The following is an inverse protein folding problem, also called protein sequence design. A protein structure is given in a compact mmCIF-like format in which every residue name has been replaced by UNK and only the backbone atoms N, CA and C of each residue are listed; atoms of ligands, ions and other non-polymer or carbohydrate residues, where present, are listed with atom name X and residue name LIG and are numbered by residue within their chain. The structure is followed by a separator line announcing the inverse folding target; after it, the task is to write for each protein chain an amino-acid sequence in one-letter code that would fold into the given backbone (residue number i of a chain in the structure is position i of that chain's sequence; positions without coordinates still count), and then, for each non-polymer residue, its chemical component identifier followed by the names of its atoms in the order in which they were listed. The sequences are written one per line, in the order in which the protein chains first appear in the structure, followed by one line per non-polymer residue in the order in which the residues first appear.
data_IF_413896174579
#
_entry.id   IF_413896174579
#
_cell.length_a   1.000
_cell.length_b   1.000
_cell.length_c   1.000
_cell.angle_alpha   90.00
_cell.angle_beta   90.00
_cell.angle_gamma   90.00
#
_symmetry.space_group_name_H-M   'P 1'
#
loop_
_entity.id
_entity.type
_entity.pdbx_description
1 polymer ?
#
# COMPACT_ATOMS: atom_id res chain seq x y z
N UNK A 1 0.92 0.14 -18.47
CA UNK A 1 1.18 -0.96 -18.63
C UNK A 1 0.63 -1.96 -19.25
N UNK A 2 -0.29 -2.33 -19.03
CA UNK A 2 -1.17 -3.91 -20.07
C UNK A 2 -1.76 -3.33 -21.42
N UNK A 3 -2.06 -1.78 -21.06
CA UNK A 3 -2.17 -1.51 -22.77
C UNK A 3 -1.05 -1.59 -23.62
N UNK A 4 0.14 -1.63 -23.31
CA UNK A 4 1.45 -1.11 -23.62
C UNK A 4 1.39 -2.42 -24.21
N UNK A 5 1.91 -3.78 -22.90
CA UNK A 5 1.81 -4.97 -23.64
C UNK A 5 1.55 -5.70 -24.35
N UNK A 6 0.02 -4.67 -24.60
CA UNK A 6 -1.17 -5.50 -25.53
C UNK A 6 -0.57 -5.24 -27.26
N UNK A 7 0.19 -4.24 -27.05
CA UNK A 7 0.45 -3.21 -28.38
C UNK A 7 1.97 -3.76 -28.93
N UNK A 8 2.89 -4.00 -27.81
CA UNK A 8 4.20 -4.83 -28.29
C UNK A 8 4.31 -5.69 -29.24
N UNK A 9 3.85 -6.77 -29.14
CA UNK A 9 4.04 -7.63 -29.92
C UNK A 9 3.97 -7.16 -31.80
N UNK A 10 2.53 -6.38 -31.83
CA UNK A 10 2.24 -5.66 -33.00
C UNK A 10 3.17 -4.64 -33.57
N UNK A 11 3.89 -3.82 -32.47
CA UNK A 11 4.29 -2.61 -32.60
C UNK A 11 5.59 -2.21 -31.85
N UNK A 12 6.38 -2.87 -32.26
CA UNK A 12 7.63 -2.81 -31.88
C UNK A 12 8.36 -1.18 -32.56
N UNK A 13 8.27 0.12 -31.71
CA UNK A 13 8.54 1.02 -32.17
C UNK A 13 9.74 1.59 -30.77
N UNK A 14 10.50 2.67 -30.98
CA UNK A 14 11.13 2.79 -30.21
C UNK A 14 10.45 3.64 -28.97
N UNK A 15 9.66 4.48 -29.74
CA UNK A 15 8.88 5.25 -28.71
C UNK A 15 8.25 4.63 -27.50
N UNK A 16 7.10 3.52 -28.11
CA UNK A 16 6.82 1.95 -27.26
C UNK A 16 7.43 1.81 -25.92
N UNK A 17 8.80 1.13 -26.40
CA UNK A 17 9.64 0.57 -25.61
C UNK A 17 9.89 1.46 -24.63
N UNK A 18 10.20 3.12 -24.85
CA UNK A 18 10.49 3.91 -24.06
C UNK A 18 9.38 4.28 -23.48
N UNK A 19 8.34 4.25 -23.73
CA UNK A 19 6.96 4.32 -22.58
C UNK A 19 6.87 3.36 -21.90
N UNK A 20 7.32 1.87 -22.34
CA UNK A 20 7.28 0.51 -21.55
C UNK A 20 7.84 0.74 -20.47
N UNK A 21 9.21 1.63 -21.08
CA UNK A 21 10.38 1.69 -19.64
C UNK A 21 10.26 2.74 -18.66
N UNK A 22 9.34 3.91 -19.00
CA UNK A 22 9.14 4.92 -17.79
C UNK A 22 7.84 4.13 -17.20
N UNK A 23 6.64 3.65 -17.54
CA UNK A 23 5.54 2.98 -17.27
C UNK A 23 5.88 1.91 -15.87
N UNK A 24 7.14 0.94 -16.15
CA UNK A 24 7.82 0.00 -15.63
C UNK A 24 8.39 0.79 -14.28
N UNK A 25 9.08 1.85 -14.59
CA UNK A 25 9.93 2.31 -13.25
C UNK A 25 8.43 2.95 -12.43
N UNK A 26 7.33 3.62 -12.57
CA UNK A 26 6.60 4.08 -11.49
C UNK A 26 5.60 2.78 -11.70
N UNK A 27 5.67 2.03 -12.20
CA UNK A 27 4.86 0.54 -11.70
C UNK A 27 6.10 -0.26 -10.39
N UNK A 28 7.34 0.01 -10.62
CA UNK A 28 8.14 -0.48 -9.29
C UNK A 28 7.58 0.46 -8.17
N UNK A 29 8.02 1.62 -8.41
CA UNK A 29 7.28 2.64 -7.52
C UNK A 29 6.33 2.34 -6.75
N UNK A 30 5.33 1.63 -6.95
CA UNK A 30 4.15 1.95 -6.57
C UNK A 30 3.79 0.27 -6.10
N UNK A 31 4.71 -0.72 -6.54
CA UNK A 31 4.80 -2.23 -5.74
C UNK A 31 5.40 -1.77 -4.46
N UNK A 32 6.75 -0.65 -4.69
CA UNK A 32 7.44 -0.59 -3.06
C UNK A 32 6.36 -0.23 -2.46
N UNK A 33 5.80 1.06 -2.43
CA UNK A 33 4.92 1.82 -2.06
C UNK A 33 3.77 1.05 -1.19
N UNK A 34 3.04 0.21 -1.93
CA UNK A 34 2.37 -0.40 -2.06
C UNK A 34 2.92 -1.83 -0.86
N UNK A 35 3.55 -2.13 -1.05
CA UNK A 35 4.34 -3.24 -0.28
C UNK A 35 5.24 -2.89 1.10
N UNK A 36 5.38 -1.68 1.48
CA UNK A 36 5.57 -0.78 2.51
C UNK A 36 4.51 -0.27 3.25
N UNK A 37 3.11 0.32 3.02
CA UNK A 37 1.88 0.38 3.36
C UNK A 37 1.55 -1.24 3.94
N UNK A 38 1.00 -2.43 3.18
CA UNK A 38 0.92 -3.44 3.69
C UNK A 38 1.67 -3.64 4.70
N UNK A 39 3.25 -3.77 5.05
CA UNK A 39 4.00 -4.28 6.34
C UNK A 39 3.76 -2.82 7.46
N UNK A 40 3.13 -1.73 7.15
CA UNK A 40 2.93 -1.07 8.42
C UNK A 40 1.76 -1.36 8.88
N UNK A 41 0.34 -1.57 7.89
CA UNK A 41 -0.55 -2.33 8.23
C UNK A 41 -0.45 -3.57 9.09
N UNK A 42 0.16 -4.16 8.51
CA UNK A 42 0.23 -5.95 9.51
C UNK A 42 0.89 -5.36 10.99
N UNK A 43 2.23 -4.97 11.05
CA UNK A 43 2.52 -4.15 12.44
C UNK A 43 1.39 -3.55 12.94
N UNK A 44 0.87 -2.75 12.41
CA UNK A 44 0.00 -1.92 13.62
C UNK A 44 -1.07 -3.51 14.08
N UNK A 45 -1.59 -3.94 13.29
CA UNK A 45 -2.51 -5.39 13.49
C UNK A 45 -2.22 -6.08 14.85
N UNK A 46 -0.73 -6.30 14.36
CA UNK A 46 -0.30 -7.35 15.61
C UNK A 46 0.09 -6.53 16.86
N UNK A 47 0.56 -4.95 17.11
CA UNK A 47 0.47 -4.22 18.46
C UNK A 47 -0.57 -3.69 18.60
N UNK A 48 -1.33 -4.71 19.66
CA UNK A 48 -2.74 -4.30 20.01
C UNK A 48 -2.92 -2.74 20.94
N UNK A 49 -1.64 -2.65 21.62
CA UNK A 49 -1.85 -1.21 22.02
C UNK A 49 -1.92 -0.30 21.45
N UNK A 50 -1.28 -0.47 20.15
CA UNK A 50 -1.68 0.72 18.37
C UNK A 50 -2.51 0.69 18.43
N UNK A 51 -3.42 -0.42 18.34
CA UNK A 51 -5.08 -0.09 18.02
C UNK A 51 -5.45 0.27 19.28
N UNK A 52 -5.45 -0.22 20.15
CA UNK A 52 -5.70 0.81 21.84
C UNK A 52 -5.84 1.86 21.68
N UNK A 53 -4.52 2.73 20.96
CA UNK A 53 -4.10 4.03 21.39
C UNK A 53 -5.03 4.90 20.47
N UNK A 54 -5.19 4.18 19.11
CA UNK A 54 -5.95 4.59 18.07
C UNK A 54 -7.21 5.03 18.55
N UNK A 55 -8.23 4.13 18.99
CA UNK A 55 -9.66 4.21 19.83
C UNK A 55 -9.91 5.54 21.08
N UNK A 56 -8.41 5.83 21.25
CA UNK A 56 -8.50 6.99 22.91
C UNK A 56 -7.92 8.22 21.82
N UNK A 57 -7.91 8.53 20.65
CA UNK A 57 -7.37 9.71 20.11
C UNK A 57 -8.97 10.19 19.20
N UNK A 58 -9.70 9.43 18.79
CA UNK A 58 -11.04 9.63 17.99
C UNK A 58 -12.06 10.48 19.59
N UNK A 59 -11.42 10.46 20.33
CA UNK A 59 -12.42 11.02 22.16
C UNK A 59 -11.46 11.94 22.36
N UNK A 60 -11.99 13.05 21.93
CA UNK A 60 -11.44 14.71 22.17
C UNK A 60 -9.66 14.99 22.74
N UNK A 61 -9.13 14.03 21.93
CA UNK A 61 -7.42 14.36 22.42
C UNK A 61 -7.23 15.90 21.99
N UNK A 62 -6.09 16.04 22.79
CA UNK A 62 -5.63 17.37 22.17
C UNK A 62 -4.54 17.01 21.56
N UNK A 63 -3.93 17.02 20.39
CA UNK A 63 -2.31 16.80 19.69
C UNK A 63 -1.78 17.70 20.18
N UNK A 64 -0.45 18.17 21.14
CA UNK A 64 -0.06 19.19 21.45
C UNK A 64 1.15 19.46 20.49
N UNK A 65 1.14 20.86 19.43
CA UNK A 65 1.65 20.85 18.24
C UNK A 65 3.36 20.93 18.36
N UNK A 66 3.78 20.92 19.65
CA UNK A 66 4.75 21.73 19.86
C UNK A 66 5.87 20.41 20.44
N UNK A 67 5.19 19.60 20.41
CA UNK A 67 6.03 17.86 20.75
C UNK A 67 5.47 16.57 20.05
N UNK A 68 3.86 16.84 19.60
CA UNK A 68 2.90 15.65 19.06
C UNK A 68 2.48 14.93 20.32
N UNK A 69 2.88 15.51 21.62
CA UNK A 69 2.09 15.02 22.78
C UNK A 69 0.69 15.16 22.90
N UNK A 70 0.06 13.35 22.56
CA UNK A 70 -1.26 13.05 22.68
C UNK A 70 -2.05 13.88 24.22
N UNK A 71 -2.39 14.75 24.66
CA UNK A 71 -3.60 14.69 25.75
C UNK A 71 -4.95 14.54 25.72
N UNK A 72 -5.60 13.34 26.21
CA UNK A 72 -6.34 12.86 26.38
C UNK A 72 -7.38 13.13 27.97
N UNK A 73 -8.43 13.83 27.86
CA UNK A 73 -9.15 14.11 29.22
C UNK A 73 -9.76 12.71 29.81
N UNK A 74 -9.65 11.64 28.87
CA UNK A 74 -10.08 10.78 29.69
C UNK A 74 -9.00 9.60 30.16
N UNK A 75 -9.42 9.10 31.19
CA UNK A 75 -7.90 8.02 32.12
C UNK A 75 -7.85 7.12 30.83
N UNK A 76 -7.07 6.32 30.32
CA UNK A 76 -6.74 5.47 29.11
C UNK A 76 -7.22 4.10 29.54
N UNK A 77 -7.61 3.80 30.98
CA UNK A 77 -8.07 2.63 31.15
C UNK A 77 -9.32 2.16 31.77
N UNK A 78 -10.02 3.54 31.41
CA UNK A 78 -11.33 3.43 31.99
C UNK A 78 -12.53 3.49 30.04
N UNK A 79 -12.65 3.31 29.57
CA UNK A 79 -13.38 2.87 28.26
C UNK A 79 -12.72 2.51 26.91
N UNK A 80 -11.88 1.67 26.61
CA UNK A 80 -11.60 1.23 25.61
C UNK A 80 -12.79 0.09 25.29
N UNK A 81 -13.73 0.62 24.43
CA UNK A 81 -15.22 -0.22 24.06
C UNK A 81 -14.63 -1.26 23.10
N UNK A 82 -14.57 -2.60 23.57
CA UNK A 82 -14.36 -3.32 22.67
C UNK A 82 -14.50 -3.45 21.19
N UNK A 83 -15.89 -2.81 20.90
CA UNK A 83 -16.63 -2.47 20.00
C UNK A 83 -15.49 -1.84 18.66
N UNK A 84 -14.97 -0.46 19.66
CA UNK A 84 -14.05 0.01 18.99
C UNK A 84 -12.74 0.22 18.31
N UNK A 85 -12.39 -0.61 19.37
CA UNK A 85 -11.06 -1.66 18.48
C UNK A 85 -11.13 -2.78 17.32
N UNK A 86 -12.61 -3.36 17.62
CA UNK A 86 -13.02 -4.19 16.64
C UNK A 86 -13.08 -2.94 15.00
N UNK A 87 -13.48 -1.96 15.77
CA UNK A 87 -14.08 -1.15 14.23
C UNK A 87 -12.49 -0.64 13.30
N UNK A 88 -11.59 -0.70 14.56
CA UNK A 88 -10.24 -0.22 14.08
C UNK A 88 -9.53 -1.02 13.62
N UNK A 89 -9.75 -2.40 13.87
CA UNK A 89 -9.03 -3.49 13.20
C UNK A 89 -10.20 -3.89 12.09
N UNK A 90 -11.16 -4.14 11.99
CA UNK A 90 -11.94 -4.05 10.36
C UNK A 90 -11.51 -3.01 9.86
N UNK A 91 -11.31 -1.90 9.98
CA UNK A 91 -10.95 -0.87 9.16
C UNK A 91 -9.52 -1.20 8.29
N UNK A 92 -8.27 -1.49 9.55
CA UNK A 92 -7.18 -1.64 9.07
C UNK A 92 -6.92 -2.73 7.71
N UNK A 93 -7.30 -4.12 8.80
CA UNK A 93 -7.90 -5.48 7.40
C UNK A 93 -8.48 -4.84 6.45
N UNK A 94 -9.18 -3.85 6.30
CA UNK A 94 -9.53 -3.52 4.86
C UNK A 94 -8.61 -2.92 4.14
N UNK A 95 -8.05 -1.82 4.61
CA UNK A 95 -7.09 -1.33 3.64
C UNK A 95 -6.18 -2.30 3.42
N UNK A 96 -5.16 -2.65 4.57
CA UNK A 96 -4.27 -4.23 4.42
C UNK A 96 -5.00 -5.07 3.02
N UNK A 97 -5.61 -5.55 2.90
CA UNK A 97 -6.25 -6.08 1.95
C UNK A 97 -6.37 -5.65 0.16
N UNK A 98 -6.60 -4.49 0.19
CA UNK A 98 -6.66 -3.43 -0.49
C UNK A 98 -4.91 -2.96 -1.05
N UNK A 99 -4.31 -2.82 0.19
CA UNK A 99 -3.09 -2.66 -0.21
C UNK A 99 -1.99 -4.13 -1.29
N UNK A 100 -2.65 -5.36 -0.60
CA UNK A 100 -2.58 -6.68 -1.10
C UNK A 100 -3.00 -6.58 -2.61
N UNK A 101 -4.06 -6.37 -2.63
CA UNK A 101 -4.60 -6.65 -3.90
C UNK A 101 -3.40 -5.52 -5.00
N UNK A 102 -3.43 -4.17 -4.30
CA UNK A 102 -2.38 -3.35 -5.52
C UNK A 102 -1.28 -4.00 -5.45
N UNK A 103 -0.50 -3.95 -4.50
CA UNK A 103 1.08 -4.79 -4.13
C UNK A 103 1.03 -6.07 -5.45
N UNK A 104 0.20 -7.31 -5.24
CA UNK A 104 0.14 -8.08 -5.93
C UNK A 104 0.06 -8.08 -7.67
N UNK A 105 -0.81 -7.02 -7.64
CA UNK A 105 -1.47 -6.52 -9.09
C UNK A 105 -0.15 -5.56 -10.03
N UNK A 106 0.54 -5.39 -9.14
CA UNK A 106 1.73 -4.85 -9.47
C UNK A 106 2.65 -5.31 -9.73
N UNK A 107 3.22 -6.30 -8.68
CA UNK A 107 4.37 -7.25 -9.26
C UNK A 107 3.77 -8.19 -10.41
N UNK A 108 2.51 -9.07 -10.48
CA UNK A 108 2.33 -9.43 -12.00
C UNK A 108 2.20 -8.91 -13.27
N UNK A 109 2.23 -7.31 -13.42
CA UNK A 109 2.24 -6.26 -14.42
C UNK A 109 3.57 -6.33 -14.84
N UNK A 110 4.39 -6.48 -13.76
CA UNK A 110 6.17 -5.85 -14.00
C UNK A 110 7.03 -7.52 -14.51
N UNK A 111 6.35 -8.35 -13.83
CA UNK A 111 7.20 -10.03 -14.65
C UNK A 111 6.42 -10.17 -16.06
N UNK A 112 5.03 -9.55 -16.66
CA UNK A 112 4.67 -9.54 -17.81
C UNK A 112 5.41 -8.84 -18.35
N UNK A 113 5.92 -7.65 -17.95
CA UNK A 113 6.63 -6.51 -18.37
C UNK A 113 7.93 -7.25 -18.75
N UNK A 114 8.64 -7.85 -18.16
CA UNK A 114 9.60 -8.68 -18.02
C UNK A 114 10.13 -9.67 -19.03
N UNK A 115 9.20 -10.68 -18.98
CA UNK A 115 8.57 -11.63 -20.08
C UNK A 115 8.24 -11.32 -21.50
N UNK A 116 7.76 -10.14 -21.58
CA UNK A 116 7.89 -9.69 -22.95
C UNK A 116 9.26 -8.31 -23.41
N UNK A 117 10.05 -8.20 -22.46
CA UNK A 117 11.56 -7.76 -22.94
C UNK A 117 12.18 -8.81 -23.05
N UNK A 118 11.91 -9.70 -22.78
CA UNK A 118 13.00 -11.20 -22.94
C UNK A 118 12.56 -11.87 -24.35
N UNK A 119 11.24 -11.88 -24.39
CA UNK A 119 10.63 -12.07 -25.96
C UNK A 119 11.21 -11.06 -26.99
N UNK A 120 11.10 -10.17 -26.73
CA UNK A 120 11.65 -9.49 -27.80
C UNK A 120 13.33 -9.45 -27.90
N UNK A 121 13.83 -9.48 -26.60
CA UNK A 121 15.72 -9.78 -26.68
C UNK A 121 16.00 -11.14 -27.54
N UNK A 122 14.98 -12.37 -27.37
CA UNK A 122 15.84 -13.26 -27.92
C UNK A 122 15.08 -13.18 -29.75
N UNK A 123 13.92 -12.40 -30.05
CA UNK A 123 13.44 -12.42 -31.78
C UNK A 123 14.22 -11.20 -32.32
N UNK A 124 15.32 -10.25 -31.66
CA UNK A 124 16.21 -9.34 -32.08
C UNK A 124 17.32 -9.96 -32.35
#
# INVERSE_FOLDING_TARGET
VAALLEMLPNRLTADILEQLRLSKQTLVELASRAGALRQMLLELLEDSNAVRRMTVIGRNCVIRKVDGLVECPIPSDQQVVEEEEEEIEMLLENYLQRSESCHGQAERLLDSAREMEDSIAVNL
#
